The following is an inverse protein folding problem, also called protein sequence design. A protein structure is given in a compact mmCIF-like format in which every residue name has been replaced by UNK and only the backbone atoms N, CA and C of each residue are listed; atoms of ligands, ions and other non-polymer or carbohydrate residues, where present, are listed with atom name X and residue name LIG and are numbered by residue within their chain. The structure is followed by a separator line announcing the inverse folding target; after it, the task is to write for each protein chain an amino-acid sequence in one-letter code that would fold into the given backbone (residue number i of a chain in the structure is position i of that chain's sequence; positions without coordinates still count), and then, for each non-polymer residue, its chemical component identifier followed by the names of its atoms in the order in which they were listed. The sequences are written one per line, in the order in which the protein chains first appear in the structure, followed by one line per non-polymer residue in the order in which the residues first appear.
data_IF_039653639879
#
_entry.id   IF_039653639879
#
_cell.length_a   1.000
_cell.length_b   1.000
_cell.length_c   1.000
_cell.angle_alpha   90.00
_cell.angle_beta   90.00
_cell.angle_gamma   90.00
#
_symmetry.space_group_name_H-M   'P 1'
#
loop_
_entity.id
_entity.type
_entity.pdbx_description
1 polymer ?
#
# COMPACT_ATOMS: atom_id res chain seq x y z
N UNK A 1 -14.05 0.49 19.04
CA UNK A 1 -14.98 0.63 18.58
C UNK A 1 -16.20 1.51 18.65
N UNK A 2 -15.40 2.45 19.89
CA UNK A 2 -16.02 3.48 20.42
C UNK A 2 -16.55 5.03 19.73
N UNK A 3 -15.72 4.69 18.55
CA UNK A 3 -16.03 6.08 17.44
C UNK A 3 -17.05 5.93 17.11
N UNK A 4 -17.44 4.62 16.78
CA UNK A 4 -18.81 4.33 15.79
C UNK A 4 -19.75 4.91 16.62
N UNK A 5 -20.09 4.77 17.92
CA UNK A 5 -20.60 4.45 18.67
C UNK A 5 -20.83 5.92 18.92
N UNK A 6 -20.53 6.32 18.62
CA UNK A 6 -20.66 8.30 18.88
C UNK A 6 -20.75 9.01 17.73
N UNK A 7 -20.47 8.77 16.54
CA UNK A 7 -20.68 9.12 15.44
C UNK A 7 -22.09 9.02 14.80
N UNK A 8 -23.00 7.87 15.69
CA UNK A 8 -24.11 7.47 15.77
C UNK A 8 -25.28 8.57 16.41
N UNK A 9 -24.59 9.38 17.11
CA UNK A 9 -25.34 10.02 18.41
C UNK A 9 -25.03 11.46 18.17
N UNK A 10 -23.90 11.65 17.46
CA UNK A 10 -23.69 12.80 17.12
C UNK A 10 -22.76 13.13 15.98
N UNK A 11 -22.33 14.30 14.95
CA UNK A 11 -21.14 14.40 14.03
C UNK A 11 -20.10 14.51 15.28
N UNK A 12 -18.62 13.96 14.18
CA UNK A 12 -17.57 13.38 14.42
C UNK A 12 -17.02 14.84 15.12
N UNK A 13 -16.37 15.32 15.49
CA UNK A 13 -15.30 16.71 15.90
C UNK A 13 -13.91 15.82 15.65
N UNK A 14 -13.01 16.93 15.34
CA UNK A 14 -11.63 16.65 15.01
C UNK A 14 -11.07 15.93 16.55
N UNK A 15 -10.92 16.18 17.50
CA UNK A 15 -11.09 15.86 18.96
C UNK A 15 -11.45 14.46 19.58
N UNK A 16 -12.87 13.70 18.47
CA UNK A 16 -12.69 12.55 18.75
C UNK A 16 -11.96 11.30 17.74
N UNK A 17 -10.66 12.32 17.21
CA UNK A 17 -10.13 10.78 16.35
C UNK A 17 -8.75 10.79 17.11
N UNK A 18 -8.52 9.13 17.58
CA UNK A 18 -7.20 9.01 17.91
C UNK A 18 -5.82 9.78 17.24
N UNK A 19 -4.86 10.01 17.94
CA UNK A 19 -3.71 10.36 17.32
C UNK A 19 -2.81 9.67 16.40
N UNK A 20 -2.49 10.18 14.88
CA UNK A 20 -1.65 9.17 14.66
C UNK A 20 -1.04 8.42 15.22
N UNK A 21 -0.98 6.94 14.87
CA UNK A 21 0.10 5.86 15.81
C UNK A 21 2.11 6.53 15.32
N UNK A 22 2.34 6.59 16.42
CA UNK A 22 4.24 7.50 16.34
C UNK A 22 4.97 6.29 15.18
N UNK A 23 4.42 5.29 14.78
CA UNK A 23 4.86 4.05 13.30
C UNK A 23 4.25 4.50 11.95
N UNK A 24 3.49 5.73 11.88
CA UNK A 24 2.33 6.35 10.84
C UNK A 24 2.96 7.96 10.84
N UNK A 25 4.09 8.53 11.79
CA UNK A 25 4.64 9.81 11.42
C UNK A 25 4.92 9.74 10.16
N UNK A 26 4.97 10.51 9.00
CA UNK A 26 5.20 11.49 8.14
C UNK A 26 7.05 11.67 8.27
N UNK A 27 7.48 12.01 9.48
CA UNK A 27 8.77 12.42 9.59
C UNK A 27 9.86 11.26 9.26
N UNK A 28 9.96 10.37 9.25
CA UNK A 28 10.74 8.90 8.93
C UNK A 28 10.65 9.28 7.51
N UNK A 29 9.48 8.51 6.88
CA UNK A 29 9.61 8.51 5.66
C UNK A 29 9.86 9.77 4.57
N UNK A 30 9.26 11.20 5.23
CA UNK A 30 9.48 12.25 3.98
C UNK A 30 11.22 12.47 4.65
N UNK A 31 11.72 12.23 5.91
CA UNK A 31 13.05 12.63 5.47
C UNK A 31 14.00 11.78 4.64
N UNK A 32 13.55 10.25 4.84
CA UNK A 32 14.07 8.93 3.82
C UNK A 32 13.91 9.20 2.20
N UNK A 33 12.93 9.76 2.17
CA UNK A 33 12.48 10.40 0.58
C UNK A 33 13.07 11.72 0.10
N UNK A 34 13.29 12.54 1.32
CA UNK A 34 14.68 14.04 0.91
C UNK A 34 15.96 13.47 0.58
N UNK A 35 16.48 12.66 1.58
CA UNK A 35 18.11 12.35 1.48
C UNK A 35 17.53 11.26 0.01
N UNK A 36 17.03 10.57 -0.28
CA UNK A 36 17.11 9.72 -1.73
C UNK A 36 16.98 10.92 -3.29
N UNK A 37 16.24 11.63 -2.89
CA UNK A 37 16.08 12.97 -3.49
C UNK A 37 16.73 13.43 -4.24
N UNK A 38 17.96 14.26 -3.13
CA UNK A 38 19.19 15.13 -2.91
C UNK A 38 19.98 14.35 -3.17
N UNK A 39 20.44 12.76 -3.16
CA UNK A 39 21.35 12.35 -3.69
C UNK A 39 21.38 12.04 -5.15
N UNK A 40 19.88 11.51 -5.73
CA UNK A 40 19.51 11.37 -7.31
C UNK A 40 19.81 13.37 -8.08
N UNK A 41 19.28 14.33 -7.40
CA UNK A 41 19.81 15.57 -7.77
C UNK A 41 21.48 15.66 -7.82
N UNK A 42 21.97 15.63 -6.80
CA UNK A 42 23.42 15.22 -6.94
C UNK A 42 24.03 14.41 -8.16
N UNK A 43 23.54 13.48 -8.03
CA UNK A 43 23.90 12.14 -9.57
C UNK A 43 23.31 12.47 -11.07
N UNK A 44 22.31 13.05 -10.94
CA UNK A 44 21.64 14.20 -12.17
C UNK A 44 22.60 15.00 -12.32
N UNK A 45 22.98 16.39 -11.80
CA UNK A 45 23.89 17.43 -12.27
C UNK A 45 25.20 16.94 -12.68
N UNK A 46 25.81 15.07 -12.28
CA UNK A 46 27.37 14.76 -12.28
C UNK A 46 26.74 13.74 -13.94
N UNK A 47 25.85 13.76 -13.88
CA UNK A 47 25.82 12.72 -15.18
C UNK A 47 24.98 13.29 -16.17
N UNK A 48 24.94 14.59 -16.07
CA UNK A 48 23.97 15.21 -16.85
C UNK A 48 22.48 14.87 -17.68
N UNK A 49 21.73 14.06 -16.87
CA UNK A 49 21.03 13.15 -16.78
C UNK A 49 19.65 14.10 -16.70
N UNK A 50 18.51 13.79 -16.90
CA UNK A 50 16.91 14.23 -16.58
C UNK A 50 16.89 13.63 -15.37
N UNK A 51 16.02 14.27 -14.87
CA UNK A 51 16.15 13.73 -13.04
C UNK A 51 14.27 13.08 -12.95
N UNK A 52 14.96 12.15 -12.75
CA UNK A 52 13.54 11.02 -12.57
C UNK A 52 12.49 10.85 -11.00
N UNK A 53 12.08 11.80 -10.53
CA UNK A 53 11.67 11.41 -9.52
C UNK A 53 10.61 10.51 -8.90
N UNK A 54 10.30 9.26 -10.01
CA UNK A 54 9.86 7.97 -9.53
C UNK A 54 10.77 6.77 -8.88
N UNK A 55 12.21 7.21 -9.40
CA UNK A 55 13.30 6.51 -8.82
C UNK A 55 13.86 6.60 -7.34
N UNK A 56 14.06 7.70 -6.70
CA UNK A 56 14.12 8.04 -5.59
C UNK A 56 12.91 7.47 -4.48
N UNK A 57 12.04 7.61 -4.83
CA UNK A 57 10.29 7.50 -4.46
C UNK A 57 10.37 5.28 -4.34
N UNK A 58 10.61 4.91 -5.47
CA UNK A 58 10.45 3.64 -5.32
C UNK A 58 12.06 2.74 -4.83
N UNK A 59 12.92 3.95 -4.74
CA UNK A 59 14.46 3.62 -3.63
C UNK A 59 13.75 3.35 -1.86
N UNK A 60 13.16 4.74 -1.55
CA UNK A 60 12.52 4.79 -0.69
C UNK A 60 11.87 3.83 -0.03
N UNK A 61 10.79 3.44 -0.95
CA UNK A 61 9.27 2.48 0.14
C UNK A 61 10.29 1.01 -0.65
N UNK A 62 11.16 0.57 -0.92
CA UNK A 62 11.75 -0.62 -2.01
C UNK A 62 11.03 -2.30 -1.27
N UNK A 63 11.24 -1.77 0.37
CA UNK A 63 10.58 -2.84 1.40
C UNK A 63 9.34 -3.03 1.43
N UNK A 64 9.17 -1.70 1.55
CA UNK A 64 6.90 -2.40 1.41
C UNK A 64 6.59 -2.39 0.23
N UNK A 65 7.02 -2.36 -0.56
CA UNK A 65 6.70 -2.89 -1.96
C UNK A 65 7.30 -3.96 -1.94
N UNK A 66 8.03 -4.54 -2.37
CA UNK A 66 8.65 -5.70 -2.29
C UNK A 66 7.47 -6.67 -1.33
N UNK A 67 7.79 -6.50 -0.22
CA UNK A 67 6.98 -7.44 0.68
C UNK A 67 5.32 -7.38 0.33
N UNK A 68 4.50 -6.19 -0.02
CA UNK A 68 3.56 -6.12 -0.59
C UNK A 68 3.11 -6.82 -1.92
N UNK A 69 3.93 -7.14 -2.79
CA UNK A 69 4.46 -7.69 -4.43
C UNK A 69 4.02 -9.24 -3.94
N UNK A 70 5.34 -9.88 -2.55
CA UNK A 70 5.16 -11.17 -2.52
C UNK A 70 4.02 -11.92 -1.93
N UNK A 71 3.53 -10.82 -0.93
CA UNK A 71 1.99 -10.89 -0.19
C UNK A 71 0.90 -11.28 -1.68
N UNK A 72 0.98 -10.27 -2.19
CA UNK A 72 0.07 -10.37 -3.41
C UNK A 72 -0.18 -12.03 -4.20
N UNK A 73 1.45 -12.51 -4.12
CA UNK A 73 1.97 -13.54 -5.38
C UNK A 73 0.93 -14.90 -4.67
N UNK A 74 1.81 -14.83 -3.11
CA UNK A 74 0.98 -16.02 -2.44
C UNK A 74 -0.20 -16.00 -2.08
N UNK A 75 -1.06 -14.74 -2.23
CA UNK A 75 -2.78 -14.63 -2.69
C UNK A 75 -3.22 -15.07 -3.83
N UNK A 76 -3.03 -15.05 -4.88
CA UNK A 76 -2.97 -15.17 -6.36
C UNK A 76 -3.16 -16.40 -6.49
N UNK A 77 -1.83 -17.62 -5.88
CA UNK A 77 -1.66 -18.89 -6.04
C UNK A 77 -2.56 -19.20 -5.63
N UNK A 78 -3.26 -18.71 -4.12
CA UNK A 78 -4.33 -19.29 -3.32
C UNK A 78 -5.26 -19.48 -3.94
N UNK A 79 -5.77 -18.40 -5.01
CA UNK A 79 -6.92 -18.06 -5.71
C UNK A 79 -7.06 -19.23 -6.72
N UNK A 80 -5.90 -19.53 -7.57
CA UNK A 80 -6.11 -20.27 -8.50
C UNK A 80 -6.27 -21.96 -7.82
N UNK A 81 -5.21 -22.22 -6.85
CA UNK A 81 -6.02 -23.11 -5.89
C UNK A 81 -7.35 -23.45 -5.70
N UNK A 82 -8.16 -22.19 -5.35
CA UNK A 82 -9.30 -22.38 -5.28
C UNK A 82 -10.33 -22.76 -6.51
N UNK A 83 -9.46 -21.99 -7.69
CA UNK A 83 -10.53 -22.62 -8.99
C UNK A 83 -10.13 -23.66 -9.46
N UNK A 84 -8.74 -24.30 -9.03
CA UNK A 84 -9.14 -26.09 -9.17
C UNK A 84 -9.44 -26.91 -8.28
N UNK A 85 -9.73 -26.17 -7.18
CA UNK A 85 -10.50 -27.70 -6.58
C UNK A 85 -12.22 -27.32 -6.53
N UNK A 86 -12.51 -26.10 -7.12
CA UNK A 86 -13.89 -26.23 -7.75
C UNK A 86 -14.35 -26.82 -8.89
N UNK A 87 -13.24 -27.11 -9.61
CA UNK A 87 -12.92 -27.64 -10.81
C UNK A 87 -13.08 -29.38 -10.41
N UNK A 88 -12.16 -29.77 -9.34
CA UNK A 88 -12.61 -31.39 -8.91
C UNK A 88 -14.09 -31.43 -8.49
N UNK A 89 -14.72 -30.31 -8.20
CA UNK A 89 -16.40 -30.68 -7.12
C UNK A 89 -16.97 -30.75 -8.81
N UNK A 90 -16.61 -29.92 -9.56
CA UNK A 90 -17.91 -29.73 -10.71
C UNK A 90 -17.25 -31.01 -11.46
N UNK A 91 -16.37 -31.60 -11.71
CA UNK A 91 -16.02 -32.87 -12.59
C UNK A 91 -16.69 -34.12 -11.19
N UNK A 92 -16.32 -34.14 -10.39
CA UNK A 92 -17.54 -35.51 -9.53
C UNK A 92 -19.01 -35.52 -9.53
N UNK A 93 -19.43 -34.01 -9.88
CA UNK A 93 -21.18 -34.27 -10.53
C UNK A 93 -21.40 -34.22 -12.13
N UNK A 94 -20.53 -34.53 -12.49
CA UNK A 94 -20.46 -34.80 -14.39
C UNK A 94 -20.50 -35.93 -14.27
N UNK A 95 -21.62 -36.85 -14.52
CA UNK A 95 -21.68 -38.04 -15.09
C UNK A 95 -20.87 -38.80 -15.69
N UNK A 96 -19.70 -38.56 -16.07
CA UNK A 96 -18.95 -39.58 -17.57
C UNK A 96 -17.52 -40.41 -16.55
N UNK A 97 -17.43 -39.74 -15.23
CA UNK A 97 -15.95 -41.08 -14.54
C UNK A 97 -16.76 -41.27 -13.69
N UNK A 98 -17.50 -42.19 -13.53
CA UNK A 98 -17.97 -43.08 -12.38
C UNK A 98 -16.92 -43.95 -11.14
N UNK A 99 -15.26 -43.46 -12.14
CA UNK A 99 -14.56 -44.23 -11.38
C UNK A 99 -13.34 -43.94 -10.63
N UNK A 100 -13.79 -42.81 -10.41
CA UNK A 100 -12.13 -41.82 -9.99
C UNK A 100 -12.43 -41.10 -8.45
N UNK A 101 -13.58 -40.72 -8.03
CA UNK A 101 -14.01 -39.52 -7.06
C UNK A 101 -15.47 -40.33 -6.36
N UNK A 102 -14.65 -40.53 -4.91
CA UNK A 102 -15.52 -40.86 -4.05
C UNK A 102 -16.62 -40.25 -3.58
N UNK A 103 -17.64 -40.22 -3.32
CA UNK A 103 -18.99 -38.93 -2.09
C UNK A 103 -17.57 -38.58 -1.03
N UNK A 104 -17.01 -38.96 -0.31
CA UNK A 104 -15.88 -38.64 0.39
C UNK A 104 -14.75 -37.51 0.44
N UNK A 105 -14.19 -37.56 -1.11
CA UNK A 105 -13.85 -36.99 -2.30
C UNK A 105 -14.06 -35.49 -2.37
N UNK A 106 -14.82 -35.68 -2.95
CA UNK A 106 -16.16 -34.00 -3.04
C UNK A 106 -16.28 -33.73 -2.24
N UNK A 107 -17.19 -34.30 -0.81
CA UNK A 107 -17.10 -33.42 0.52
C UNK A 107 -15.88 -32.84 1.29
N UNK A 108 -15.18 -33.65 1.32
CA UNK A 108 -13.89 -33.32 1.76
C UNK A 108 -13.03 -31.53 1.48
N UNK A 109 -12.96 -32.15 -0.72
CA UNK A 109 -12.81 -30.82 -1.15
C UNK A 109 -13.66 -29.88 -0.90
N UNK A 110 -15.46 -29.41 -0.71
CA UNK A 110 -15.99 -29.03 0.00
C UNK A 110 -15.66 -28.33 0.76
N UNK A 111 -15.36 -28.71 1.82
CA UNK A 111 -14.94 -28.19 3.31
C UNK A 111 -13.56 -27.88 3.17
N UNK A 112 -12.67 -27.91 2.40
CA UNK A 112 -11.15 -27.47 1.97
C UNK A 112 -11.44 -26.12 1.28
N UNK A 113 -12.21 -26.22 0.33
CA UNK A 113 -12.97 -24.97 -0.33
C UNK A 113 -13.47 -24.07 0.73
N UNK A 114 -14.30 -24.14 1.30
CA UNK A 114 -15.06 -23.53 1.82
C UNK A 114 -14.27 -22.65 3.03
N UNK A 115 -13.66 -23.51 3.59
CA UNK A 115 -12.21 -23.18 4.64
C UNK A 115 -11.62 -21.88 4.20
N UNK A 116 -10.76 -22.53 3.01
CA UNK A 116 -10.06 -21.70 2.12
C UNK A 116 -10.30 -20.36 2.23
N UNK A 117 -11.74 -20.50 1.53
CA UNK A 117 -12.35 -18.66 1.33
C UNK A 117 -12.27 -17.97 2.49
N UNK A 118 -13.12 -18.60 3.68
CA UNK A 118 -12.73 -17.81 4.89
C UNK A 118 -11.60 -17.41 5.17
N UNK A 119 -10.62 -17.88 5.30
CA UNK A 119 -9.38 -17.69 5.00
C UNK A 119 -9.20 -16.34 4.86
N UNK A 120 -8.59 -16.84 3.32
CA UNK A 120 -8.76 -15.47 2.55
C UNK A 120 -9.24 -15.04 2.20
N UNK A 121 -10.22 -14.31 2.15
CA UNK A 121 -11.24 -13.72 2.41
C UNK A 121 -10.36 -12.31 3.67
N UNK A 122 -10.45 -13.23 5.08
CA UNK A 122 -9.80 -12.35 6.34
C UNK A 122 -8.24 -11.89 5.73
N UNK A 123 -7.32 -12.40 5.13
CA UNK A 123 -6.05 -12.30 4.52
C UNK A 123 -6.31 -11.12 3.68
N UNK A 124 -7.16 -11.21 2.88
CA UNK A 124 -7.40 -9.68 1.55
C UNK A 124 -7.56 -8.66 2.06
N UNK A 125 -8.51 -8.34 3.47
CA UNK A 125 -8.95 -7.63 4.30
C UNK A 125 -7.58 -7.20 4.75
N UNK A 126 -6.87 -7.64 5.68
CA UNK A 126 -5.23 -7.33 6.11
C UNK A 126 -4.48 -6.78 5.55
N UNK A 127 -4.24 -7.30 3.80
CA UNK A 127 -3.43 -6.98 2.71
C UNK A 127 -3.83 -5.65 2.54
N UNK A 128 -5.17 -5.67 1.78
CA UNK A 128 -5.92 -4.40 1.21
C UNK A 128 -5.16 -2.71 2.42
N UNK A 129 -5.95 -3.38 3.87
CA UNK A 129 -5.14 -2.45 4.82
C UNK A 129 -3.96 -1.91 5.16
N UNK A 130 -2.91 -3.19 4.73
CA UNK A 130 -1.40 -3.02 4.81
C UNK A 130 -1.32 -2.21 3.49
N UNK A 131 -1.84 -2.55 2.26
CA UNK A 131 -0.81 -1.53 1.24
C UNK A 131 -1.80 -0.01 1.09
N UNK A 132 -2.91 0.15 1.48
CA UNK A 132 -3.27 1.00 1.79
C UNK A 132 -2.63 2.19 2.92
N UNK A 133 -1.84 1.55 3.71
CA UNK A 133 -1.44 2.88 4.74
C UNK A 133 -0.05 2.99 4.61
N UNK A 134 0.32 1.80 4.08
CA UNK A 134 1.84 2.39 2.93
C UNK A 134 1.53 3.39 2.24
N UNK A 135 0.29 3.12 1.04
CA UNK A 135 -0.06 4.32 0.21
C UNK A 135 -0.36 5.60 0.87
N UNK A 136 -0.90 5.83 1.92
CA UNK A 136 -1.17 6.99 2.76
C UNK A 136 0.06 7.51 2.84
N UNK A 137 1.22 6.63 3.45
CA UNK A 137 2.34 7.29 3.64
C UNK A 137 3.23 7.68 2.79
N UNK A 138 3.61 7.09 1.24
CA UNK A 138 3.90 7.86 0.76
C UNK A 138 3.62 9.38 0.09
N UNK A 139 2.00 9.21 -0.56
CA UNK A 139 1.36 10.35 -0.29
C UNK A 139 1.67 11.39 0.28
N UNK A 140 1.63 11.20 2.15
CA UNK A 140 1.55 12.55 2.64
C UNK A 140 3.66 12.91 2.77
N UNK A 141 4.35 12.01 2.38
CA UNK A 141 5.86 12.18 2.16
C UNK A 141 6.03 12.85 0.78
N UNK A 142 5.28 12.73 -0.32
CA UNK A 142 5.24 13.31 -1.26
C UNK A 142 4.56 14.86 -1.45
N UNK A 143 3.52 14.83 -0.73
CA UNK A 143 3.20 16.22 -0.21
C UNK A 143 3.69 17.52 0.41
N UNK A 144 5.03 16.49 2.20
CA UNK A 144 5.84 16.94 2.60
C UNK A 144 6.91 17.91 1.21
N UNK A 145 7.37 16.80 0.90
CA UNK A 145 8.82 16.87 -0.46
C UNK A 145 8.16 18.23 -1.13
N UNK A 146 7.04 18.37 -1.79
CA UNK A 146 6.35 19.35 -2.65
C UNK A 146 6.10 20.52 -2.01
N UNK A 147 5.76 20.76 -0.98
CA UNK A 147 5.82 21.39 0.14
C UNK A 147 6.87 22.58 0.61
N UNK A 148 7.71 21.82 1.04
CA UNK A 148 9.21 22.44 1.05
C UNK A 148 9.78 23.08 -0.34
N UNK A 149 9.34 22.20 -1.15
CA UNK A 149 10.44 22.88 -2.70
C UNK A 149 9.61 23.47 -2.84
N UNK A 150 7.98 23.97 -2.91
CA UNK A 150 7.83 25.65 -3.08
C UNK A 150 7.94 26.59 -1.99
N UNK A 151 7.79 25.83 -0.97
CA UNK A 151 8.76 27.19 0.19
C UNK A 151 10.02 27.30 -0.13
N UNK A 152 10.40 27.16 -0.41
CA UNK A 152 12.21 27.21 -0.65
C UNK A 152 12.54 28.23 -2.03
N UNK A 153 11.54 28.14 -3.15
CA UNK A 153 11.27 29.07 -4.00
C UNK A 153 10.85 30.23 -3.80
N UNK A 154 9.81 30.37 -3.02
CA UNK A 154 8.58 31.62 -2.45
C UNK A 154 10.55 32.22 -1.67
N UNK A 155 10.69 32.01 -0.99
CA UNK A 155 12.20 32.40 0.15
C UNK A 155 12.80 33.10 -0.36
N UNK A 156 13.55 31.88 -1.87
CA UNK A 156 14.56 32.93 -3.01
C UNK A 156 14.06 33.58 -3.81
N UNK A 157 12.79 34.15 -3.91
CA UNK A 157 12.13 35.08 -4.69
C UNK A 157 11.93 36.79 -3.79
N UNK A 158 11.92 36.44 -2.72
CA UNK A 158 11.63 37.30 -1.81
C UNK A 158 12.67 37.77 -0.97
N UNK A 159 14.01 36.62 -1.35
CA UNK A 159 15.11 37.55 -0.34
C UNK A 159 15.85 38.38 -2.27
N UNK A 160 15.74 37.75 -3.04
CA UNK A 160 16.04 38.29 -4.13
C UNK A 160 15.43 39.83 -4.07
N UNK A 161 13.73 39.77 -4.48
CA UNK A 161 13.42 41.25 -4.46
C UNK A 161 14.03 42.36 -3.27
N UNK A 162 14.27 41.78 -1.85
CA UNK A 162 14.59 42.64 -0.85
C UNK A 162 16.27 42.91 -1.33
N UNK A 163 16.70 42.47 -1.87
CA UNK A 163 18.57 42.48 -2.13
C UNK A 163 18.27 43.82 -3.07
N UNK A 164 17.35 43.44 -4.15
CA UNK A 164 17.16 44.22 -5.28
C UNK A 164 16.29 45.69 -4.98
N UNK A 165 15.47 45.58 -3.71
CA UNK A 165 14.68 47.36 -3.14
C UNK A 165 15.92 47.41 -2.50
N UNK A 166 17.52 47.14 -1.66
CA UNK A 166 18.48 47.65 -1.05
C UNK A 166 19.71 48.56 -2.00
N UNK A 167 19.49 48.14 -3.01
CA UNK A 167 20.59 48.38 -3.89
C UNK A 167 19.82 50.04 -4.96
#
# INVERSE_FOLDING_TARGET
MKIFAIGIRRELGLEDFPKAPKAERCDYASEKLRKNWEYELLQSKRSCRATNFVVPLLKSFKAELIISLLMHLCMESTSVAQALLIGTIIRYFSANDKTNSTFNDARNAAIILCSSLVIFSVLRHQFFFYTQRVAIRMKTAISVLIFEKVGNEVLQSVSLEIILKRN
#
